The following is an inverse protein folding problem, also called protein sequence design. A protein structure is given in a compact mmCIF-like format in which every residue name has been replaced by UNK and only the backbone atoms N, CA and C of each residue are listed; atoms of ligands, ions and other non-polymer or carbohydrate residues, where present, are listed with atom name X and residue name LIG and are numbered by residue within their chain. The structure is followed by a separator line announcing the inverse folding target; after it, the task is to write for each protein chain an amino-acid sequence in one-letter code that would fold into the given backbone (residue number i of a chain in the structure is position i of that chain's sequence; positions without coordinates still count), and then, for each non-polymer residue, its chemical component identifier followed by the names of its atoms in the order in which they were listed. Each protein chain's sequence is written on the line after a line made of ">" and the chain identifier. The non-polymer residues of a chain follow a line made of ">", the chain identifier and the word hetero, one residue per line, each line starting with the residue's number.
data_IF_647137925075
#
_entry.id   IF_647137925075
#
_cell.length_a   1.000
_cell.length_b   1.000
_cell.length_c   1.000
_cell.angle_alpha   90.00
_cell.angle_beta   90.00
_cell.angle_gamma   90.00
#
_symmetry.space_group_name_H-M   'P 1'
#
loop_
_entity.id
_entity.type
_entity.pdbx_description
1 polymer ?
#
# COMPACT_ATOMS: atom_id res chain seq x y z
N UNK A 1 -18.02 -7.06 -10.28
CA UNK A 1 -17.22 -6.70 -9.05
C UNK A 1 -18.34 -6.22 -8.13
N UNK A 2 -19.04 -6.84 -7.34
CA UNK A 2 -19.64 -6.17 -6.66
C UNK A 2 -19.57 -5.06 -5.34
N UNK A 3 -20.46 -3.78 -5.22
CA UNK A 3 -20.36 -3.03 -4.36
C UNK A 3 -20.75 -3.70 -2.87
N UNK A 4 -19.51 -3.87 -2.13
CA UNK A 4 -20.03 -4.15 -1.14
C UNK A 4 -20.23 -2.89 0.31
N UNK A 5 -21.57 -2.01 0.60
CA UNK A 5 -21.57 -1.46 1.63
C UNK A 5 -20.50 -1.55 2.59
N UNK A 6 -19.95 -1.27 3.08
CA UNK A 6 -19.63 -1.45 4.85
C UNK A 6 -20.41 -1.57 5.80
N UNK A 7 -21.01 -2.72 6.32
CA UNK A 7 -21.98 -2.88 7.36
C UNK A 7 -23.20 -3.02 6.93
N UNK A 8 -23.35 -3.44 6.08
CA UNK A 8 -25.23 -4.46 6.00
C UNK A 8 -24.94 -5.87 6.05
N UNK A 9 -26.10 -5.93 7.28
CA UNK A 9 -26.51 -7.49 7.11
C UNK A 9 -27.47 -7.66 5.71
N UNK A 10 -27.76 -9.31 5.93
CA UNK A 10 -28.27 -10.00 4.64
C UNK A 10 -29.70 -9.66 5.45
N UNK A 11 -30.20 -8.47 4.18
CA UNK A 11 -32.00 -8.28 4.49
C UNK A 11 -32.55 -6.82 4.46
N UNK A 12 -31.34 -6.10 5.21
CA UNK A 12 -31.57 -4.97 5.30
C UNK A 12 -31.41 -3.90 4.36
N UNK A 13 -32.82 -2.98 4.07
CA UNK A 13 -32.68 -2.27 2.78
C UNK A 13 -31.72 -1.10 3.06
N UNK A 14 -30.75 -0.57 2.05
CA UNK A 14 -29.99 0.49 2.45
C UNK A 14 -30.33 1.41 2.46
N UNK A 15 -30.29 2.84 3.49
CA UNK A 15 -30.80 3.89 3.48
C UNK A 15 -30.15 4.80 2.53
N UNK A 16 -31.69 5.60 1.69
CA UNK A 16 -31.15 6.25 0.74
C UNK A 16 -29.57 7.06 0.35
N UNK A 17 -29.49 7.77 2.13
CA UNK A 17 -28.66 8.59 2.34
C UNK A 17 -27.53 8.02 2.89
N UNK A 18 -27.24 6.30 2.84
CA UNK A 18 -25.85 5.68 3.25
C UNK A 18 -24.69 6.08 2.32
N UNK A 19 -23.53 6.12 2.95
CA UNK A 19 -22.36 6.44 2.64
C UNK A 19 -21.95 5.43 1.78
N UNK A 20 -21.81 5.48 0.36
CA UNK A 20 -21.74 4.41 -0.17
C UNK A 20 -19.97 4.39 -0.81
N UNK A 21 -19.02 3.12 -0.58
CA UNK A 21 -17.78 2.74 -1.33
C UNK A 21 -17.72 1.93 -2.02
N UNK A 22 -17.39 2.18 -3.10
CA UNK A 22 -17.09 1.42 -4.05
C UNK A 22 -15.83 1.49 -4.87
N UNK A 23 -15.42 0.40 -4.83
CA UNK A 23 -13.71 0.06 -5.15
C UNK A 23 -13.98 0.24 -7.02
N UNK A 24 -13.66 0.79 -7.31
CA UNK A 24 -13.25 0.94 -9.13
C UNK A 24 -11.80 0.28 -9.18
N UNK A 25 -10.80 0.20 -8.77
CA UNK A 25 -9.95 -0.48 -9.29
C UNK A 25 -8.56 -0.75 -8.57
N UNK A 26 -7.70 -1.58 -8.44
CA UNK A 26 -6.62 -1.08 -7.55
C UNK A 26 -5.73 -1.72 -8.59
N UNK A 27 -4.38 -0.74 -8.79
CA UNK A 27 -3.12 -0.57 -9.46
C UNK A 27 -2.09 0.01 -9.12
N UNK A 28 -1.07 -0.77 -9.27
CA UNK A 28 0.57 0.14 -8.84
C UNK A 28 0.71 1.08 -10.06
N UNK A 29 0.97 2.00 -9.15
CA UNK A 29 1.33 3.05 -9.58
C UNK A 29 2.85 3.11 -9.66
N UNK A 30 3.41 3.26 -9.01
CA UNK A 30 5.11 2.55 -9.10
C UNK A 30 5.74 1.76 -8.56
N UNK A 31 6.62 1.44 -8.91
CA UNK A 31 7.70 0.41 -8.15
C UNK A 31 8.78 0.14 -7.78
N UNK A 32 9.45 0.23 -7.23
CA UNK A 32 11.46 0.34 -7.05
C UNK A 32 11.66 -1.01 -6.09
N UNK A 33 12.67 -1.51 -6.24
CA UNK A 33 13.65 -2.21 -5.69
C UNK A 33 14.72 -2.41 -6.16
N UNK A 34 16.09 -2.25 -5.46
CA UNK A 34 17.33 -2.66 -5.17
C UNK A 34 17.73 -3.09 -4.32
N UNK A 35 18.85 -3.70 -4.44
CA UNK A 35 20.05 -4.27 -3.79
C UNK A 35 21.20 -4.00 -4.10
N UNK A 36 22.14 -3.05 -3.76
CA UNK A 36 23.17 -2.57 -4.34
C UNK A 36 24.47 -3.06 -4.03
N UNK A 37 24.41 -4.25 -2.83
CA UNK A 37 25.39 -5.35 -2.88
C UNK A 37 24.75 -7.00 -3.48
N UNK A 38 23.07 -6.93 -3.73
CA UNK A 38 23.20 -8.21 -3.78
C UNK A 38 23.31 -9.28 -3.13
N UNK A 39 24.22 -10.68 -4.20
CA UNK A 39 24.55 -11.91 -3.85
C UNK A 39 25.45 -11.64 -2.73
N UNK A 40 25.94 -10.19 -2.61
CA UNK A 40 27.80 -10.04 -2.02
C UNK A 40 27.57 -9.67 -0.85
N UNK A 41 26.24 -9.75 0.10
CA UNK A 41 26.26 -9.25 1.61
C UNK A 41 27.09 -10.31 2.27
N UNK A 42 27.83 -10.68 3.00
CA UNK A 42 28.36 -11.34 3.76
C UNK A 42 27.86 -11.58 4.70
N UNK A 43 27.91 -12.37 6.09
CA UNK A 43 27.89 -12.18 7.76
C UNK A 43 26.81 -12.94 7.53
N UNK A 44 26.47 -12.40 9.30
CA UNK A 44 25.59 -13.35 10.27
C UNK A 44 23.85 -12.24 9.28
N UNK A 45 22.86 -13.05 9.15
CA UNK A 45 21.61 -12.51 8.53
C UNK A 45 20.76 -12.09 9.55
N UNK A 46 21.16 -10.88 10.00
CA UNK A 46 20.08 -10.20 11.19
C UNK A 46 19.36 -9.20 10.65
N UNK A 47 19.12 -8.53 9.77
CA UNK A 47 18.64 -7.35 9.35
C UNK A 47 17.82 -6.36 10.07
N UNK A 48 18.17 -5.60 10.35
CA UNK A 48 17.47 -4.02 10.81
C UNK A 48 16.37 -3.58 9.43
N UNK A 49 14.91 -4.28 9.94
CA UNK A 49 13.66 -3.56 8.83
C UNK A 49 13.37 -1.79 9.48
N UNK A 50 13.20 -0.98 8.37
CA UNK A 50 12.81 -0.10 8.85
C UNK A 50 11.18 0.07 7.66
N UNK A 51 10.67 0.55 8.18
CA UNK A 51 9.01 0.72 7.56
C UNK A 51 8.31 1.92 7.59
N UNK A 52 8.16 3.21 6.57
CA UNK A 52 7.30 3.80 6.11
C UNK A 52 6.24 4.25 5.39
N UNK A 53 5.13 4.59 5.67
CA UNK A 53 4.01 4.47 5.04
C UNK A 53 3.33 5.56 5.24
N UNK A 54 2.89 6.13 3.60
CA UNK A 54 2.34 7.36 3.79
C UNK A 54 1.29 7.11 2.47
N UNK A 55 0.40 8.12 3.18
CA UNK A 55 -1.31 8.13 2.51
C UNK A 55 -1.46 9.72 1.97
N UNK A 56 -1.38 9.03 0.62
CA UNK A 56 -1.51 10.51 -0.14
C UNK A 56 -3.70 10.40 -1.09
N UNK A 57 -4.21 11.29 -1.37
CA UNK A 57 -5.47 11.34 -1.54
C UNK A 57 -5.86 12.27 -2.77
N UNK A 58 -6.08 11.55 -3.97
CA UNK A 58 -6.90 13.21 -4.78
C UNK A 58 -7.86 12.95 -5.34
N UNK A 59 -8.83 13.49 -5.46
CA UNK A 59 -10.15 13.87 -6.26
C UNK A 59 -9.79 13.87 -7.70
N UNK A 60 -10.48 12.75 -8.20
CA UNK A 60 -10.37 12.56 -9.90
C UNK A 60 -12.06 12.89 -10.65
N UNK A 61 -12.65 12.94 -10.03
CA UNK A 61 -14.45 13.58 -9.66
C UNK A 61 -15.58 14.08 -9.01
N UNK A 62 -16.83 14.18 -9.07
CA UNK A 62 -17.25 14.66 -7.83
C UNK A 62 -17.63 13.01 -6.60
N UNK A 63 -17.46 12.05 -7.30
CA UNK A 63 -17.45 11.15 -6.19
C UNK A 63 -16.85 9.85 -6.12
N UNK A 64 -14.91 10.17 -6.77
CA UNK A 64 -14.48 9.54 -7.38
C UNK A 64 -12.74 10.18 -7.06
N UNK A 65 -12.11 8.91 -6.42
CA UNK A 65 -11.04 9.29 -5.18
C UNK A 65 -10.32 8.50 -5.55
N UNK A 66 -8.98 9.16 -5.56
CA UNK A 66 -7.85 7.87 -5.87
C UNK A 66 -7.17 8.00 -4.67
N UNK A 67 -6.71 7.09 -3.83
CA UNK A 67 -6.15 6.60 -2.61
C UNK A 67 -4.92 6.11 -3.14
N UNK A 68 -3.34 6.81 -2.63
CA UNK A 68 -2.67 6.00 -2.49
C UNK A 68 -1.63 5.68 -1.48
N UNK A 69 -1.62 4.50 -1.23
CA UNK A 69 -0.38 3.63 -0.23
C UNK A 69 0.97 3.94 -0.71
N UNK A 70 2.22 4.77 -0.44
CA UNK A 70 3.00 4.76 -0.56
C UNK A 70 3.94 3.84 0.36
N UNK A 71 4.79 2.93 0.39
CA UNK A 71 5.10 2.06 1.11
C UNK A 71 6.61 1.80 1.09
N UNK A 72 7.90 2.34 1.77
CA UNK A 72 8.72 2.54 1.92
C UNK A 72 10.12 1.13 2.67
N UNK A 73 10.27 0.15 2.11
CA UNK A 73 10.91 -0.55 3.26
C UNK A 73 12.51 -1.06 3.01
N UNK A 74 13.27 -0.45 4.82
CA UNK A 74 14.94 -0.55 3.87
C UNK A 74 14.92 -1.62 4.94
N UNK A 75 16.29 -2.60 4.08
CA UNK A 75 16.64 -3.28 5.15
C UNK A 75 18.48 -3.08 5.34
N UNK A 76 19.45 -3.32 6.44
CA UNK A 76 20.35 -2.83 6.31
C UNK A 76 20.69 -4.14 7.86
N UNK A 77 22.37 -4.32 7.45
CA UNK A 77 23.05 -4.91 8.90
C UNK A 77 23.90 -4.43 8.95
N UNK A 78 24.37 -3.33 9.81
CA UNK A 78 25.09 -2.40 10.40
C UNK A 78 24.80 -1.12 9.55
N UNK A 79 25.62 -0.76 9.28
CA UNK A 79 25.59 0.75 7.88
C UNK A 79 25.43 0.28 6.36
N UNK A 80 24.91 -1.65 6.44
CA UNK A 80 25.26 -1.73 4.82
C UNK A 80 23.58 -1.99 4.39
N UNK A 81 23.20 -1.06 3.33
CA UNK A 81 21.84 -1.38 2.98
C UNK A 81 21.71 -2.94 2.32
N UNK A 82 21.20 -3.48 2.41
CA UNK A 82 21.11 -4.63 1.60
C UNK A 82 19.58 -4.64 0.85
N UNK A 83 18.99 -4.15 1.08
CA UNK A 83 17.71 -4.33 0.27
C UNK A 83 16.65 -2.33 0.08
N UNK A 84 16.39 -2.15 -0.27
CA UNK A 84 15.43 -0.83 -0.50
C UNK A 84 14.27 -1.67 -1.37
N UNK A 85 12.74 -1.05 -0.87
CA UNK A 85 11.91 -1.44 -1.76
C UNK A 85 10.95 -0.25 -1.63
N UNK A 86 10.61 0.39 -2.62
CA UNK A 86 9.13 1.02 -2.53
C UNK A 86 8.04 0.76 -4.00
N UNK A 87 6.87 0.92 -2.84
CA UNK A 87 5.60 0.43 -3.46
C UNK A 87 4.38 1.35 -3.83
#
# INVERSE_FOLDING_TARGET
>A
MTNETAGAEPGQSIPPDAAVLALQSVYLKDCSYESPNGPRVDGNWNPQISLDLQTGSTALGPDVREVVLTVTVSAKIGDVTIFLVEI
#
